data_IF_122650658018
#
_entry.id   IF_122650658018
#
_cell.length_a   1.000
_cell.length_b   1.000
_cell.length_c   1.000
_cell.angle_alpha   90.00
_cell.angle_beta   90.00
_cell.angle_gamma   90.00
#
_symmetry.space_group_name_H-M   'P 1'
#
loop_
_entity.id
_entity.type
_entity.pdbx_description
1 polymer ?
#
# COMPACT_ATOMS: atom_id res chain seq x y z
N UNK A 1 -13.83 41.27 6.31
CA UNK A 1 -12.88 40.43 6.15
C UNK A 1 -12.67 40.35 4.92
N UNK A 2 -11.74 40.12 3.97
CA UNK A 2 -11.66 39.26 2.77
C UNK A 2 -11.16 38.16 2.87
N UNK A 3 -12.20 37.04 1.80
CA UNK A 3 -11.86 35.59 2.26
C UNK A 3 -10.48 35.41 1.70
N UNK A 4 -10.37 34.54 2.42
CA UNK A 4 -9.17 33.73 1.70
C UNK A 4 -8.68 33.86 0.05
N UNK A 5 -7.64 34.14 -0.07
CA UNK A 5 -7.21 33.77 -1.71
C UNK A 5 -7.55 32.14 -2.07
N UNK A 6 -7.98 31.83 -3.16
CA UNK A 6 -8.59 30.44 -3.65
C UNK A 6 -6.92 29.80 -3.65
N UNK A 7 -7.00 28.64 -3.57
CA UNK A 7 -5.76 27.50 -3.74
C UNK A 7 -5.50 28.15 -4.90
N UNK A 8 -3.78 28.21 -5.50
CA UNK A 8 -3.28 28.04 -7.20
C UNK A 8 -3.54 26.88 -7.50
N UNK A 9 -4.22 26.93 -8.59
CA UNK A 9 -4.58 25.84 -9.53
C UNK A 9 -3.11 24.26 -9.26
N UNK A 10 -3.16 23.37 -8.83
CA UNK A 10 -1.92 22.61 -8.98
C UNK A 10 -1.52 22.36 -10.38
N UNK A 11 -0.35 22.61 -10.16
CA UNK A 11 0.39 22.20 -11.62
C UNK A 11 0.58 21.39 -12.64
N UNK A 12 0.28 20.02 -11.53
CA UNK A 12 -0.57 18.77 -11.85
C UNK A 12 -1.79 18.43 -12.42
N UNK A 13 -1.70 17.28 -13.07
CA UNK A 13 -3.35 16.95 -13.25
C UNK A 13 -4.12 16.13 -12.19
N UNK A 14 -3.01 15.42 -11.53
CA UNK A 14 -3.98 14.91 -10.64
C UNK A 14 -2.89 14.73 -9.49
N UNK A 15 -3.18 14.77 -7.88
CA UNK A 15 -2.54 14.57 -6.80
C UNK A 15 -1.87 13.71 -6.04
N UNK A 16 -0.72 13.68 -5.97
CA UNK A 16 -0.21 12.62 -5.48
C UNK A 16 -0.32 12.24 -3.97
N UNK A 17 -1.18 11.05 -3.68
CA UNK A 17 -1.22 10.93 -2.32
C UNK A 17 -0.07 9.90 -1.32
N UNK A 18 0.65 8.59 -1.75
CA UNK A 18 1.36 8.31 -1.42
C UNK A 18 2.67 7.85 -2.26
N UNK A 19 3.55 7.44 -1.85
CA UNK A 19 4.99 7.26 -2.32
C UNK A 19 5.04 5.79 -1.87
N UNK A 20 4.58 4.62 -2.17
CA UNK A 20 4.85 3.28 -1.75
C UNK A 20 6.45 2.50 -1.68
N UNK A 21 6.63 2.28 -0.99
CA UNK A 21 8.07 1.66 -1.03
C UNK A 21 7.54 0.27 -0.29
N UNK A 22 7.19 -1.33 -0.98
CA UNK A 22 6.94 -2.25 -0.64
C UNK A 22 8.19 -3.23 -0.34
N UNK A 23 8.13 -4.10 -0.03
CA UNK A 23 9.24 -5.42 0.43
C UNK A 23 9.84 -4.84 1.67
N UNK A 24 9.52 -3.95 2.45
CA UNK A 24 10.43 -3.74 3.92
C UNK A 24 10.40 -5.26 4.67
N UNK A 25 11.70 -5.78 5.07
CA UNK A 25 11.92 -6.79 5.79
C UNK A 25 13.30 -6.92 6.96
N UNK A 26 13.54 -8.34 7.04
CA UNK A 26 14.59 -8.03 8.20
C UNK A 26 15.50 -7.18 7.80
N UNK A 27 16.32 -7.13 6.59
CA UNK A 27 17.32 -6.45 6.32
C UNK A 27 17.61 -5.01 6.62
N UNK A 28 16.12 -4.26 7.20
CA UNK A 28 16.23 -2.85 7.35
C UNK A 28 15.88 -2.47 8.75
N UNK A 29 16.40 -1.43 9.41
CA UNK A 29 15.86 -1.32 10.74
C UNK A 29 14.79 -0.06 10.93
N UNK A 30 13.87 -0.70 11.49
CA UNK A 30 12.27 0.14 11.45
C UNK A 30 12.51 1.38 11.87
N UNK A 31 13.29 1.50 12.89
CA UNK A 31 13.77 3.50 13.47
C UNK A 31 14.19 4.32 12.31
N UNK A 32 14.81 3.69 11.07
CA UNK A 32 14.87 4.29 10.15
C UNK A 32 13.98 4.47 9.17
N UNK A 33 12.85 3.55 9.09
CA UNK A 33 11.44 3.93 8.44
C UNK A 33 10.95 5.24 8.77
N UNK A 34 10.81 5.32 10.15
CA UNK A 34 10.20 6.02 11.17
C UNK A 34 10.44 7.68 10.74
N UNK A 35 11.98 7.46 11.05
CA UNK A 35 12.36 8.53 10.62
C UNK A 35 12.54 9.27 9.48
N UNK A 36 12.16 8.44 8.47
CA UNK A 36 12.22 9.15 6.60
C UNK A 36 10.54 9.44 6.92
N UNK A 37 9.67 9.11 7.46
CA UNK A 37 8.07 8.74 7.69
C UNK A 37 7.97 10.52 8.09
N UNK A 38 8.46 10.75 9.51
CA UNK A 38 8.64 11.74 10.11
C UNK A 38 8.91 13.26 9.22
N UNK A 39 9.58 12.53 8.22
CA UNK A 39 10.54 13.78 7.34
C UNK A 39 9.79 14.14 5.88
N UNK A 40 8.97 13.06 5.03
CA UNK A 40 8.43 12.60 3.99
C UNK A 40 6.85 11.80 4.56
N UNK A 41 6.10 12.64 4.66
CA UNK A 41 4.68 12.09 5.16
C UNK A 41 3.80 11.57 4.23
N UNK A 42 3.98 11.58 3.20
CA UNK A 42 3.65 10.63 1.87
C UNK A 42 3.94 9.72 1.47
N UNK A 43 5.43 9.22 2.61
CA UNK A 43 5.92 7.78 1.95
C UNK A 43 5.09 6.74 2.77
N UNK A 44 4.95 5.83 2.16
CA UNK A 44 4.35 4.13 2.88
C UNK A 44 5.04 3.42 2.52
N UNK A 45 5.44 2.38 3.68
CA UNK A 45 5.79 1.34 3.49
C UNK A 45 4.89 0.20 3.59
N UNK A 46 5.27 -0.99 2.46
CA UNK A 46 4.67 -1.64 2.45
C UNK A 46 5.17 -3.30 2.71
N UNK A 47 4.65 -3.62 3.31
CA UNK A 47 5.40 -5.14 4.07
C UNK A 47 4.54 -6.76 3.38
N UNK A 48 5.43 -7.67 3.20
CA UNK A 48 4.35 -8.73 2.44
C UNK A 48 4.40 -9.80 3.67
N UNK A 49 2.65 -10.24 3.78
CA UNK A 49 2.80 -11.47 4.51
C UNK A 49 2.19 -12.69 3.81
N UNK A 50 3.17 -13.16 3.69
CA UNK A 50 3.34 -14.64 3.24
C UNK A 50 3.86 -15.94 4.06
N UNK A 51 3.07 -16.74 4.69
CA UNK A 51 3.47 -17.58 5.91
C UNK A 51 4.48 -18.48 5.58
N UNK A 52 4.43 -19.25 4.60
CA UNK A 52 5.50 -19.47 3.28
C UNK A 52 7.03 -19.47 3.63
N UNK A 53 6.88 -17.89 3.51
CA UNK A 53 8.19 -17.37 3.38
C UNK A 53 8.19 -16.24 4.26
N UNK A 54 7.60 -16.04 5.59
CA UNK A 54 8.01 -15.69 6.43
C UNK A 54 9.53 -15.65 6.90
N UNK A 55 10.04 -14.52 7.18
CA UNK A 55 11.70 -13.81 7.23
C UNK A 55 12.33 -14.44 6.28
N UNK A 56 12.21 -14.75 4.91
CA UNK A 56 13.19 -14.65 3.53
C UNK A 56 13.01 -12.85 3.33
N UNK A 57 13.87 -13.05 2.43
CA UNK A 57 14.32 -11.74 1.70
C UNK A 57 12.67 -11.29 0.79
N UNK A 58 12.00 -10.17 1.16
CA UNK A 58 10.88 -9.67 1.17
C UNK A 58 10.19 -9.73 2.28
N UNK A 59 10.33 -10.36 2.60
CA UNK A 59 8.85 -11.79 3.50
C UNK A 59 9.47 -11.26 4.94
N UNK A 60 8.73 -9.62 5.57
CA UNK A 60 9.45 -9.73 6.95
C UNK A 60 9.12 -10.69 8.10
N UNK A 61 9.72 -10.87 9.03
CA UNK A 61 9.69 -11.78 9.91
C UNK A 61 8.66 -11.09 10.86
N UNK A 62 7.53 -11.78 11.78
CA UNK A 62 6.65 -11.51 12.87
C UNK A 62 7.12 -10.55 13.75
N UNK A 63 8.93 -10.88 14.43
CA UNK A 63 9.56 -9.97 15.04
C UNK A 63 9.66 -9.12 14.48
N UNK A 64 10.22 -8.76 13.15
CA UNK A 64 10.63 -7.41 12.94
C UNK A 64 9.41 -6.37 12.90
N UNK A 65 8.00 -6.85 12.29
CA UNK A 65 6.42 -6.08 12.63
C UNK A 65 6.68 -5.81 13.64
N UNK A 66 6.65 -6.68 14.21
CA UNK A 66 6.30 -6.06 15.85
C UNK A 66 7.09 -4.97 16.63
N UNK A 67 8.56 -5.24 16.25
CA UNK A 67 9.28 -4.25 16.82
C UNK A 67 9.08 -2.81 15.83
N UNK A 68 8.35 -3.16 14.16
CA UNK A 68 7.98 -1.82 13.63
C UNK A 68 6.94 -1.29 14.39
N UNK A 69 5.94 -2.01 14.45
CA UNK A 69 4.81 -1.75 15.46
C UNK A 69 5.03 -1.05 16.59
N UNK A 70 5.94 -1.72 17.50
CA UNK A 70 6.54 -0.95 19.04
C UNK A 70 6.77 0.53 18.48
N UNK A 71 7.92 0.89 17.40
CA UNK A 71 8.45 2.26 17.40
C UNK A 71 7.76 3.01 16.74
N UNK A 72 6.38 2.71 16.50
CA UNK A 72 5.11 3.70 16.40
C UNK A 72 4.50 4.00 17.15
N UNK A 73 3.89 3.08 18.26
CA UNK A 73 3.39 3.80 19.55
C UNK A 73 4.17 4.42 20.51
N UNK A 74 5.64 4.62 20.52
CA UNK A 74 6.58 4.99 21.58
C UNK A 74 6.39 6.30 21.87
N UNK A 75 5.66 6.72 20.79
CA UNK A 75 6.12 8.64 20.42
C UNK A 75 4.62 8.87 21.11
N UNK A 76 3.33 8.19 21.13
CA UNK A 76 2.16 8.78 22.16
C UNK A 76 2.40 8.90 23.25
N UNK A 77 3.48 8.13 24.06
CA UNK A 77 3.61 8.04 25.95
C UNK A 77 4.65 9.40 26.42
N UNK A 78 5.59 10.09 25.54
CA UNK A 78 6.01 11.24 25.78
C UNK A 78 5.49 12.21 25.72
N UNK A 79 3.60 12.33 25.42
CA UNK A 79 3.55 13.91 25.31
C UNK A 79 2.10 13.99 26.59
N UNK A 80 1.93 12.87 27.31
CA UNK A 80 1.08 12.86 29.11
C UNK A 80 2.35 13.26 30.10
N UNK A 81 3.35 13.66 30.09
CA UNK A 81 4.01 14.38 31.68
C UNK A 81 4.33 15.31 31.64
N UNK A 82 3.64 16.49 31.56
CA UNK A 82 3.94 18.05 32.19
C UNK A 82 2.67 17.78 33.57
N UNK A 83 2.64 17.09 34.32
CA UNK A 83 1.63 17.77 35.34
C UNK A 83 2.47 18.05 36.18
N UNK A 84 2.42 19.70 36.27
CA UNK A 84 2.14 20.70 37.77
C UNK A 84 2.90 20.47 39.14
N UNK A 85 4.16 21.11 39.29
CA UNK A 85 4.30 21.62 40.13
C UNK A 85 4.75 22.96 40.07
N UNK A 86 4.05 24.23 40.15
CA UNK A 86 4.34 25.11 40.35
C UNK A 86 3.44 26.61 39.81
N UNK A 87 2.24 27.04 41.01
CA UNK A 87 1.61 28.17 39.81
C UNK A 87 1.93 29.52 39.41
N UNK A 88 1.28 30.18 38.61
CA UNK A 88 1.97 31.32 37.93
C UNK A 88 1.43 31.55 36.37
N UNK A 89 0.11 32.48 37.15
CA UNK A 89 -0.46 33.17 35.74
C UNK A 89 -0.13 33.33 34.59
N UNK A 90 0.38 32.59 33.39
CA UNK A 90 0.33 33.57 31.77
C UNK A 90 -0.20 32.82 31.09
N UNK A 91 -0.75 33.54 29.70
CA UNK A 91 -1.78 33.21 28.75
C UNK A 91 -1.00 31.83 28.17
N UNK A 92 -2.06 30.83 28.61
CA UNK A 92 -1.88 29.30 27.26
C UNK A 92 -1.73 29.91 25.94
N UNK A 93 -0.42 30.07 25.78
CA UNK A 93 -0.31 29.91 23.97
C UNK A 93 -0.28 28.80 23.65
N UNK A 94 -2.14 28.51 23.27
CA UNK A 94 -2.19 27.43 22.46
C UNK A 94 -1.17 26.95 21.34
N UNK A 95 -0.09 25.97 21.59
CA UNK A 95 0.80 25.38 20.65
C UNK A 95 0.04 24.82 19.92
N UNK A 96 0.12 25.33 18.80
CA UNK A 96 -0.71 24.72 17.47
C UNK A 96 0.32 23.50 17.42
N UNK A 97 0.71 22.25 17.74
CA UNK A 97 0.93 21.19 17.36
C UNK A 97 0.44 20.53 16.35
N UNK A 98 1.68 20.34 15.11
CA UNK A 98 1.50 19.99 13.89
C UNK A 98 1.58 18.39 13.83
N UNK A 99 0.23 18.04 13.95
CA UNK A 99 0.73 16.40 14.16
C UNK A 99 1.83 15.86 13.28
N UNK A 100 2.74 15.49 14.11
CA UNK A 100 3.88 14.91 13.22
C UNK A 100 2.91 13.93 12.56
N UNK A 101 3.18 13.31 11.47
CA UNK A 101 2.30 12.65 10.71
C UNK A 101 2.82 11.12 11.03
N UNK A 102 2.05 10.13 11.31
CA UNK A 102 2.59 8.84 11.65
C UNK A 102 3.10 7.91 10.39
N UNK A 103 3.78 7.07 10.60
CA UNK A 103 4.22 5.94 9.36
C UNK A 103 3.13 5.72 9.15
N UNK A 104 3.12 5.54 7.69
CA UNK A 104 2.25 4.97 7.12
C UNK A 104 2.29 3.77 6.33
N UNK A 105 1.67 2.41 7.31
CA UNK A 105 1.97 1.40 6.55
C UNK A 105 0.53 0.81 5.62
N UNK A 106 1.26 -0.78 4.74
CA UNK A 106 0.24 -1.14 3.81
C UNK A 106 0.55 -2.49 3.72
N UNK A 107 0.01 -3.55 4.07
CA UNK A 107 -0.01 -5.16 4.15
C UNK A 107 -0.14 -5.44 3.11
N UNK A 108 0.44 -6.41 2.40
CA UNK A 108 0.21 -7.06 1.13
C UNK A 108 0.02 -8.68 1.47
N UNK A 109 -0.67 -8.95 1.19
CA UNK A 109 -1.24 -10.01 1.69
C UNK A 109 -1.11 -11.14 0.13
N UNK A 110 -0.55 -12.43 0.27
CA UNK A 110 -0.12 -13.24 -0.73
C UNK A 110 -0.60 -14.96 0.04
N UNK A 111 -0.43 -15.41 -0.59
CA UNK A 111 -0.69 -17.12 -0.17
C UNK A 111 -1.88 -17.73 0.66
N UNK A 112 -1.96 -18.22 1.77
CA UNK A 112 -2.91 -18.47 2.42
C UNK A 112 -3.84 -17.66 3.00
N UNK A 113 -3.17 -15.98 3.09
CA UNK A 113 -4.09 -15.17 3.75
C UNK A 113 -5.00 -14.74 2.15
N UNK A 114 -4.51 -14.94 1.04
CA UNK A 114 -5.48 -14.48 0.03
C UNK A 114 -6.73 -15.56 0.13
N UNK A 115 -6.16 -16.89 -0.09
CA UNK A 115 -7.08 -18.07 -0.01
C UNK A 115 -8.05 -17.66 1.12
N UNK A 116 -7.89 -17.71 2.12
CA UNK A 116 -8.50 -17.40 3.27
C UNK A 116 -9.64 -16.31 2.99
N UNK A 117 -8.81 -15.19 2.59
CA UNK A 117 -9.40 -13.50 2.15
C UNK A 117 -10.53 -14.13 1.43
N UNK A 118 -10.66 -15.02 -0.01
CA UNK A 118 -11.17 -14.92 -0.97
C UNK A 118 -12.52 -16.29 -0.67
N UNK A 119 -12.36 -17.02 0.45
CA UNK A 119 -13.02 -17.93 0.42
C UNK A 119 -13.84 -17.51 1.73
N UNK A 120 -13.89 -16.59 2.38
CA UNK A 120 -14.35 -16.45 3.45
C UNK A 120 -15.88 -16.56 3.36
N UNK A 121 -16.65 -16.02 2.72
CA UNK A 121 -17.89 -15.94 2.67
C UNK A 121 -18.47 -17.43 2.55
N UNK A 122 -17.99 -18.80 1.78
CA UNK A 122 -18.41 -20.02 1.91
C UNK A 122 -17.73 -20.73 3.29
N UNK A 123 -16.70 -20.35 3.72
CA UNK A 123 -15.74 -21.03 4.87
C UNK A 123 -16.05 -20.60 6.20
N UNK A 124 -16.62 -20.65 7.39
CA UNK A 124 -16.08 -19.73 8.36
C UNK A 124 -14.74 -20.21 9.29
N UNK A 125 -14.15 -20.83 8.67
CA UNK A 125 -12.25 -21.10 9.38
C UNK A 125 -11.70 -20.01 8.71
N UNK A 126 -12.05 -20.04 7.41
CA UNK A 126 -11.20 -19.38 6.44
C UNK A 126 -11.26 -18.02 7.13
N UNK A 127 -12.88 -17.31 7.60
CA UNK A 127 -13.12 -16.42 7.41
C UNK A 127 -12.10 -15.69 8.85
N UNK A 128 -12.70 -16.65 10.22
CA UNK A 128 -12.03 -16.69 11.21
C UNK A 128 -10.39 -16.52 10.99
N UNK A 129 -9.99 -17.15 10.34
CA UNK A 129 -8.39 -17.23 10.55
C UNK A 129 -7.98 -15.14 9.45
N UNK A 130 -8.78 -14.93 8.51
CA UNK A 130 -8.21 -14.10 7.59
C UNK A 130 -8.82 -12.74 9.04
N UNK A 131 -10.13 -12.84 9.79
CA UNK A 131 -10.16 -11.46 10.25
C UNK A 131 -9.58 -11.46 11.65
N UNK A 132 -9.10 -12.80 12.44
CA UNK A 132 -8.28 -12.31 13.30
C UNK A 132 -6.59 -11.42 12.81
N UNK A 133 -6.51 -12.07 11.73
CA UNK A 133 -5.29 -11.41 11.10
C UNK A 133 -5.42 -9.75 10.64
N UNK A 134 -6.05 -9.57 10.06
CA UNK A 134 -6.49 -7.90 10.39
C UNK A 134 -6.77 -7.46 10.87
N UNK A 135 -7.52 -7.52 12.22
CA UNK A 135 -7.32 -7.61 13.36
C UNK A 135 -5.38 -7.21 14.42
N UNK A 136 -5.09 -8.22 14.00
CA UNK A 136 -3.70 -7.94 14.10
C UNK A 136 -2.95 -7.16 13.39
N UNK A 137 -3.08 -7.15 12.00
CA UNK A 137 -2.72 -5.85 11.34
C UNK A 137 -3.16 -4.22 11.20
N UNK A 138 -4.13 -4.43 11.85
CA UNK A 138 -4.82 -3.10 12.38
C UNK A 138 -4.17 -2.80 13.65
N UNK A 139 -3.54 -3.58 14.70
CA UNK A 139 -2.91 -3.68 16.07
C UNK A 139 -1.88 -3.56 16.12
N UNK A 140 -1.07 -3.55 14.90
CA UNK A 140 -0.06 -3.25 14.23
C UNK A 140 0.75 -1.96 13.38
N UNK A 141 -0.75 -1.33 13.70
CA UNK A 141 -0.81 0.31 12.41
C UNK A 141 -0.65 0.11 11.37
N UNK A 142 -1.38 -0.85 10.54
CA UNK A 142 -1.72 -1.20 9.19
C UNK A 142 -3.14 -0.15 9.18
N UNK A 143 -3.04 0.69 8.76
CA UNK A 143 -3.75 1.26 7.80
C UNK A 143 -4.35 1.04 6.20
N UNK A 144 -3.51 0.06 5.52
CA UNK A 144 -4.33 -0.25 4.04
C UNK A 144 -3.68 -1.88 3.76
N UNK A 145 -4.40 -2.70 3.07
CA UNK A 145 -4.37 -3.67 2.76
C UNK A 145 -4.42 -4.31 1.32
N UNK A 146 -3.48 -4.72 0.55
CA UNK A 146 -3.38 -5.19 -0.17
C UNK A 146 -3.38 -6.65 -0.64
N UNK A 147 -4.62 -6.93 -1.81
CA UNK A 147 -4.61 -8.12 -2.01
C UNK A 147 -4.07 -8.79 -3.45
N UNK A 148 -2.64 -9.49 -3.43
CA UNK A 148 -1.78 -9.78 -4.08
C UNK A 148 -2.03 -11.29 -4.70
N UNK A 149 -4.10 -11.45 -5.49
CA UNK A 149 -4.42 -12.56 -5.73
C UNK A 149 -3.67 -12.76 -7.29
N UNK A 150 -2.62 -13.60 -7.20
CA UNK A 150 -1.76 -14.41 -7.97
C UNK A 150 -1.32 -15.44 -8.19
N UNK A 151 -1.01 -16.44 -8.73
CA UNK A 151 -0.53 -17.47 -8.48
C UNK A 151 1.22 -17.30 -8.37
N UNK A 152 1.75 -16.64 -8.68
CA UNK A 152 3.40 -16.22 -8.76
C UNK A 152 3.22 -15.65 -7.15
N UNK A 153 2.46 -15.32 -6.47
CA UNK A 153 2.37 -15.09 -4.87
C UNK A 153 1.46 -16.05 -4.10
N UNK A 154 1.86 -17.20 -4.26
CA UNK A 154 1.12 -18.56 -3.89
C UNK A 154 -0.29 -18.73 -3.60
N UNK A 155 -1.60 -17.77 -4.88
CA UNK A 155 -2.40 -17.82 -4.56
C UNK A 155 -3.09 -19.08 -4.72
N UNK A 156 -4.05 -19.64 -4.84
CA UNK A 156 -4.91 -20.45 -5.89
C UNK A 156 -5.83 -19.97 -6.47
N UNK A 157 -5.35 -18.99 -7.53
CA UNK A 157 -5.98 -18.71 -8.60
C UNK A 157 -6.69 -19.31 -9.67
N UNK A 158 -7.11 -20.85 -9.24
CA UNK A 158 -8.06 -21.83 -9.85
C UNK A 158 -9.73 -21.39 -9.44
N UNK A 159 -9.83 -20.65 -8.41
CA UNK A 159 -10.96 -20.33 -7.82
C UNK A 159 -11.27 -19.24 -8.66
N UNK A 160 -10.27 -18.01 -9.11
CA UNK A 160 -10.67 -16.74 -9.83
C UNK A 160 -10.73 -17.50 -11.65
N UNK A 161 -10.12 -18.33 -11.85
CA UNK A 161 -9.90 -18.86 -13.46
C UNK A 161 -11.26 -19.57 -13.56
N UNK A 162 -11.15 -19.85 -14.78
CA UNK A 162 -11.94 -21.22 -15.46
C UNK A 162 -11.24 -21.70 -15.41
N UNK A 163 -11.35 -23.14 -15.01
CA UNK A 163 -10.42 -24.16 -15.94
C UNK A 163 -10.94 -24.14 -17.20
N UNK A 164 -10.02 -23.76 -18.38
CA UNK A 164 -9.79 -23.77 -19.61
C UNK A 164 -10.40 -24.59 -20.25
N UNK A 165 -11.68 -24.96 -20.19
CA UNK A 165 -12.55 -26.41 -20.55
C UNK A 165 -14.18 -26.26 -19.99
N UNK A 166 -14.69 -25.27 -18.78
CA UNK A 166 -15.66 -25.26 -18.42
C UNK A 166 -16.64 -24.91 -18.79
N UNK A 167 -18.17 -24.77 -18.47
CA UNK A 167 -19.28 -24.52 -18.70
C UNK A 167 -18.78 -22.83 -18.24
N UNK A 168 -19.59 -21.75 -18.94
CA UNK A 168 -19.25 -20.35 -18.73
C UNK A 168 -20.41 -20.02 -17.50
N UNK A 169 -21.06 -20.87 -16.88
CA UNK A 169 -21.96 -20.20 -15.90
C UNK A 169 -21.08 -20.65 -14.71
N UNK A 170 -20.38 -21.83 -14.59
CA UNK A 170 -19.39 -22.04 -13.39
C UNK A 170 -18.48 -20.95 -12.94
N UNK A 171 -17.58 -20.15 -13.98
CA UNK A 171 -16.84 -19.28 -13.89
C UNK A 171 -17.35 -17.93 -13.44
N UNK A 172 -18.76 -17.81 -13.64
CA UNK A 172 -19.47 -16.42 -13.05
C UNK A 172 -19.61 -16.36 -11.64
N UNK A 173 -19.87 -17.74 -11.31
CA UNK A 173 -19.87 -18.33 -10.35
C UNK A 173 -19.09 -18.42 -8.79
N UNK A 174 -17.45 -18.81 -9.20
CA UNK A 174 -16.67 -18.77 -8.67
C UNK A 174 -16.37 -17.56 -8.31
N UNK A 175 -15.51 -16.73 -9.21
CA UNK A 175 -15.37 -15.38 -9.60
C UNK A 175 -16.43 -14.30 -8.71
N UNK A 176 -17.79 -14.52 -8.42
CA UNK A 176 -18.62 -13.78 -7.71
C UNK A 176 -18.57 -14.31 -6.29
N UNK A 177 -18.50 -15.49 -6.00
CA UNK A 177 -18.02 -15.95 -4.78
C UNK A 177 -16.93 -15.17 -3.74
N UNK A 178 -15.60 -14.94 -4.76
CA UNK A 178 -14.07 -14.83 -4.08
C UNK A 178 -14.86 -13.65 -4.05
N UNK A 179 -15.31 -12.34 -4.97
CA UNK A 179 -15.94 -10.88 -5.28
C UNK A 179 -16.80 -10.79 -3.53
N UNK A 180 -17.94 -12.18 -3.16
CA UNK A 180 -18.50 -11.86 -2.28
C UNK A 180 -17.92 -11.83 -0.63
N UNK A 181 -17.05 -12.97 -0.77
CA UNK A 181 -16.01 -12.58 -0.02
C UNK A 181 -14.78 -11.70 0.46
N UNK A 182 -14.47 -11.25 -0.88
CA UNK A 182 -13.61 -9.77 -0.29
C UNK A 182 -14.66 -8.93 0.43
N UNK A 183 -16.04 -8.55 -0.58
CA UNK A 183 -16.61 -7.77 -0.31
C UNK A 183 -17.44 -7.72 1.68
N UNK A 184 -17.52 -8.96 2.08
CA UNK A 184 -17.55 -9.08 3.26
C UNK A 184 -16.54 -8.97 4.10
N UNK A 185 -15.22 -9.11 3.93
CA UNK A 185 -14.03 -8.89 4.66
C UNK A 185 -13.68 -7.44 4.57
N UNK A 186 -13.76 -6.79 3.37
CA UNK A 186 -13.70 -5.27 3.92
C UNK A 186 -14.63 -4.69 4.27
N UNK A 187 -15.93 -4.70 4.51
CA UNK A 187 -17.18 -4.04 5.49
C UNK A 187 -17.32 -4.85 6.44
N UNK A 188 -16.27 -5.89 7.00
CA UNK A 188 -16.63 -6.48 8.54
C UNK A 188 -14.96 -5.53 8.71
N UNK A 189 -14.23 -5.01 8.31
CA UNK A 189 -13.26 -4.00 8.54
C UNK A 189 -13.00 -2.68 8.13
N UNK A 190 -13.74 -1.70 8.07
CA UNK A 190 -14.08 -0.46 7.61
C UNK A 190 -12.82 0.48 8.00
N UNK A 191 -11.82 0.23 8.59
CA UNK A 191 -10.97 0.92 9.63
C UNK A 191 -10.21 0.56 8.28
N UNK A 192 -9.64 -0.24 7.64
CA UNK A 192 -8.40 -0.87 6.66
C UNK A 192 -9.28 -0.48 5.39
N UNK A 193 -8.18 0.30 4.58
CA UNK A 193 -8.18 0.72 3.13
C UNK A 193 -7.70 -0.77 2.06
N UNK A 194 -8.79 -1.47 1.49
CA UNK A 194 -8.45 -2.72 0.55
C UNK A 194 -8.03 -2.32 -0.56
N UNK A 195 -6.93 -2.81 -1.13
CA UNK A 195 -6.62 -2.52 -2.88
C UNK A 195 -6.71 -3.74 -3.23
N UNK A 196 -7.43 -3.62 -4.60
CA UNK A 196 -7.06 -4.78 -5.45
C UNK A 196 -6.50 -4.32 -6.65
N UNK A 197 -5.43 -5.49 -6.28
CA UNK A 197 -4.02 -5.76 -7.74
C UNK A 197 -4.95 -5.89 -8.38
N UNK A 198 -4.80 -5.29 -9.88
CA UNK A 198 -5.43 -4.87 -11.15
C UNK A 198 -4.24 -5.60 -12.12
N UNK A 199 -4.41 -6.87 -12.81
CA UNK A 199 -3.91 -7.24 -14.21
C UNK A 199 -5.02 -8.26 -14.83
N UNK A 200 -4.51 -8.64 -15.90
CA UNK A 200 -5.11 -9.95 -16.77
C UNK A 200 -5.14 -11.20 -15.60
N UNK A 201 -4.50 -11.57 -15.06
CA UNK A 201 -5.02 -12.93 -14.01
C UNK A 201 -6.09 -12.81 -12.80
N UNK A 202 -6.04 -11.10 -12.31
CA UNK A 202 -6.71 -10.84 -11.43
C UNK A 202 -8.08 -10.28 -12.11
N UNK A 203 -7.93 -10.63 -13.72
CA UNK A 203 -9.66 -9.70 -14.24
C UNK A 203 -10.79 -10.32 -13.48
N UNK A 204 -10.86 -12.04 -13.61
CA UNK A 204 -12.58 -12.35 -12.82
C UNK A 204 -13.23 -11.73 -11.45
N UNK A 205 -11.89 -11.19 -10.63
CA UNK A 205 -12.20 -10.64 -9.16
C UNK A 205 -12.45 -9.51 -9.05
N UNK A 206 -11.65 -8.46 -10.17
CA UNK A 206 -11.99 -7.44 -10.27
C UNK A 206 -13.49 -7.10 -10.79
N UNK A 207 -13.67 -7.84 -12.26
CA UNK A 207 -14.38 -7.30 -13.13
C UNK A 207 -15.96 -8.11 -12.19
N UNK A 208 -15.90 -8.74 -11.32
CA UNK A 208 -16.72 -8.96 -10.42
C UNK A 208 -17.01 -7.78 -9.21
N UNK A 209 -16.19 -7.21 -8.69
CA UNK A 209 -15.88 -6.49 -8.00
C UNK A 209 -17.04 -4.75 -8.61
N UNK A 210 -16.41 -4.05 -9.25
CA UNK A 210 -17.10 -2.96 -9.87
C UNK A 210 -18.24 -2.84 -10.11
N UNK A 211 -19.42 -4.10 -10.57
CA UNK A 211 -20.76 -3.54 -10.69
C UNK A 211 -21.44 -3.59 -9.17
N UNK A 212 -20.94 -4.00 -8.66
CA UNK A 212 -21.14 -4.57 -7.11
C UNK A 212 -21.01 -3.24 -6.42
N UNK A 213 -19.50 -2.48 -6.28
CA UNK A 213 -19.04 -1.40 -5.93
C UNK A 213 -19.84 -0.16 -6.34
N UNK A 214 -19.91 -0.23 -7.63
CA UNK A 214 -20.68 0.73 -8.44
C UNK A 214 -22.54 1.21 -8.33
N UNK A 215 -22.83 -0.65 -7.40
CA UNK A 215 -24.75 -0.26 -6.90
C UNK A 215 -24.83 0.09 -5.21
N UNK A 216 -23.52 0.17 -4.57
CA UNK A 216 -23.62 0.67 -3.31
C UNK A 216 -24.34 2.23 -3.11
N UNK A 217 -25.50 2.23 -3.29
CA UNK A 217 -26.01 3.79 -2.91
C UNK A 217 -26.12 4.09 -1.51
N UNK A 218 -25.14 3.73 -0.60
CA UNK A 218 -24.93 3.94 0.67
C UNK A 218 -24.33 4.93 1.31
N UNK A 219 -24.04 5.66 2.56
CA UNK A 219 -23.12 6.66 2.78
C UNK A 219 -21.42 5.55 3.25
N UNK A 220 -20.28 6.61 3.74
CA UNK A 220 -19.11 6.86 3.12
C UNK A 220 -18.41 6.07 3.69
N UNK A 221 -19.18 4.67 4.98
CA UNK A 221 -18.78 3.63 5.19
C UNK A 221 -18.18 2.66 4.68
N UNK A 222 -18.79 2.35 3.21
CA UNK A 222 -18.38 1.11 2.28
C UNK A 222 -17.33 1.80 1.11
N UNK A 223 -16.77 2.67 1.64
CA UNK A 223 -15.50 3.32 0.21
C UNK A 223 -13.92 2.90 0.46
N UNK A 224 -14.22 1.82 1.65
CA UNK A 224 -12.76 1.33 1.37
C UNK A 224 -12.33 0.24 0.48
N UNK A 225 -12.19 0.61 -0.52
CA UNK A 225 -12.20 -0.64 -1.92
C UNK A 225 -11.12 0.61 -2.87
N UNK A 226 -10.22 0.47 -3.41
CA UNK A 226 -9.16 0.56 -3.93
C UNK A 226 -8.50 -0.24 -4.89
N UNK A 227 -8.53 0.43 -5.90
CA UNK A 227 -7.46 -0.17 -7.30
C UNK A 227 -5.98 0.23 -7.35
N UNK A 228 -4.99 -1.00 -8.02
CA UNK A 228 -4.00 -0.65 -8.14
C UNK A 228 -3.66 -1.05 -9.75
N UNK A 229 -3.40 -0.35 -10.63
CA UNK A 229 -2.61 -0.62 -11.92
C UNK A 229 -1.47 -1.75 -11.51
N UNK A 230 -1.29 -3.00 -11.88
CA UNK A 230 0.23 -3.42 -11.70
C UNK A 230 0.35 -4.44 -12.50
N UNK A 231 0.27 -4.21 -14.14
CA UNK A 231 0.75 -5.66 -15.09
C UNK A 231 1.77 -6.50 -14.74
N UNK A 232 2.95 -5.90 -13.98
CA UNK A 232 4.07 -6.79 -13.50
C UNK A 232 3.47 -7.81 -12.67
N UNK A 233 2.39 -7.91 -11.64
CA UNK A 233 1.69 -8.92 -10.92
C UNK A 233 3.36 -8.97 -9.60
N UNK A 234 3.72 -7.67 -9.36
CA UNK A 234 4.74 -7.38 -8.64
C UNK A 234 6.44 -8.14 -9.05
N UNK A 235 6.64 -8.78 -10.25
CA UNK A 235 7.63 -8.64 -10.89
C UNK A 235 8.75 -7.74 -11.27
N UNK A 236 8.20 -6.65 -11.44
CA UNK A 236 9.05 -5.15 -11.27
C UNK A 236 9.50 -4.89 -12.91
N UNK A 237 8.36 -5.61 -13.74
CA UNK A 237 8.19 -5.23 -15.47
C UNK A 237 7.65 -4.04 -15.42
N UNK A 238 8.29 -2.61 -15.83
CA UNK A 238 7.85 -1.41 -16.51
C UNK A 238 6.38 -1.57 -17.76
N UNK A 239 5.71 -0.79 -17.55
CA UNK A 239 4.47 -0.96 -18.31
C UNK A 239 5.14 -0.33 -19.63
N UNK A 240 4.49 -1.46 -20.23
CA UNK A 240 4.90 -1.82 -21.94
C UNK A 240 4.81 -0.31 -22.64
N UNK A 241 5.65 0.08 -23.22
CA UNK A 241 5.47 1.37 -23.57
C UNK A 241 5.50 2.88 -23.05
N UNK A 242 5.92 2.85 -21.70
CA UNK A 242 5.72 3.73 -20.38
C UNK A 242 4.34 4.72 -20.21
N UNK A 243 3.14 3.98 -21.06
CA UNK A 243 1.90 4.35 -20.94
C UNK A 243 0.74 3.77 -19.50
N UNK A 244 0.60 4.30 -19.03
CA UNK A 244 -0.26 4.01 -18.04
C UNK A 244 -1.70 3.68 -18.48
N UNK A 245 -2.49 2.49 -18.21
CA UNK A 245 -3.81 2.73 -18.60
C UNK A 245 -4.56 3.38 -17.80
N UNK A 246 -5.81 3.89 -19.16
CA UNK A 246 -7.09 4.40 -18.32
C UNK A 246 -8.24 4.17 -18.26
N UNK A 247 -8.69 4.23 -17.08
CA UNK A 247 -10.38 2.98 -17.03
C UNK A 247 -11.05 3.91 -16.36
N UNK A 248 -12.16 4.76 -16.56
CA UNK A 248 -12.70 5.56 -15.59
C UNK A 248 -13.53 4.71 -14.32
N UNK A 249 -13.52 3.35 -14.63
CA UNK A 249 -14.76 2.28 -13.81
C UNK A 249 -13.82 2.37 -12.35
N UNK A 250 -12.18 2.66 -12.56
CA UNK A 250 -11.13 2.31 -11.36
C UNK A 250 -11.40 3.89 -10.58
N UNK A 251 -10.99 5.31 -11.01
CA UNK A 251 -11.22 6.18 -10.41
C UNK A 251 -12.50 6.61 -9.49
N UNK A 252 -13.66 6.08 -10.60
CA UNK A 252 -14.92 6.49 -10.06
C UNK A 252 -15.59 4.93 -8.92
N UNK A 253 -14.38 4.30 -8.81
CA UNK A 253 -14.92 3.21 -7.60
C UNK A 253 -15.12 3.60 -6.34
N UNK A 254 -14.52 4.77 -6.46
CA UNK A 254 -14.45 5.02 -4.70
C UNK A 254 -14.59 6.50 -4.41
N UNK A 255 -15.20 6.86 -3.36
CA UNK A 255 -15.58 8.49 -3.49
C UNK A 255 -14.46 9.35 -3.55
N UNK A 256 -13.23 8.85 -2.88
CA UNK A 256 -12.24 9.83 -2.84
C UNK A 256 -11.48 9.72 -4.61
N UNK A 257 -11.86 9.12 -5.67
CA UNK A 257 -11.62 8.93 -7.12
C UNK A 257 -10.03 8.52 -6.53
N UNK A 258 -9.30 7.88 -6.41
CA UNK A 258 -8.16 7.38 -6.15
C UNK A 258 -7.87 6.34 -7.34
N UNK A 259 -6.30 6.24 -8.02
CA UNK A 259 -6.38 5.13 -8.02
C UNK A 259 -4.63 4.32 -8.22
N UNK A 260 -3.99 4.02 -7.67
CA UNK A 260 -2.14 3.26 -7.40
C UNK A 260 -2.18 2.87 -8.93
N UNK A 261 -1.03 2.95 -9.41
CA UNK A 261 0.15 2.22 -10.04
C UNK A 261 1.34 2.05 -9.99
N UNK A 262 1.51 1.04 -10.17
CA UNK A 262 2.93 0.37 -9.62
C UNK A 262 3.52 -0.38 -11.22
N UNK A 263 4.58 -1.29 -10.87
CA UNK A 263 5.31 -1.99 -12.27
C UNK A 263 6.47 -1.04 -12.23
N UNK A 264 7.44 -1.51 -11.69
CA UNK A 264 9.05 -1.39 -12.74
C UNK A 264 9.69 -0.07 -12.64
N UNK A 265 8.58 0.43 -11.24
CA UNK A 265 8.98 2.07 -10.70
C UNK A 265 10.47 1.75 -10.13
N UNK A 266 11.40 2.20 -10.01
CA UNK A 266 13.01 2.72 -9.49
C UNK A 266 13.62 4.05 -9.96
N UNK A 267 14.40 4.67 -9.20
CA UNK A 267 15.22 5.67 -8.72
C UNK A 267 15.43 6.62 -10.50
N UNK A 268 15.75 5.62 -11.32
CA UNK A 268 15.62 5.91 -12.49
C UNK A 268 14.89 6.88 -13.21
N UNK A 269 13.77 6.20 -12.93
CA UNK A 269 12.61 6.08 -13.73
C UNK A 269 11.06 7.13 -13.22
N UNK A 270 11.05 7.08 -11.67
CA UNK A 270 10.15 7.19 -10.80
C UNK A 270 9.62 8.73 -11.37
N UNK A 271 10.47 9.95 -11.68
CA UNK A 271 9.39 11.35 -12.24
C UNK A 271 8.59 10.78 -13.19
N UNK A 272 9.43 10.31 -14.52
CA UNK A 272 8.41 10.17 -15.34
C UNK A 272 6.99 8.81 -15.39
N UNK A 273 7.40 8.17 -14.45
CA UNK A 273 6.05 7.38 -13.85
C UNK A 273 5.04 7.78 -12.79
N UNK A 274 5.33 9.44 -12.31
CA UNK A 274 4.92 9.95 -11.49
C UNK A 274 4.03 10.45 -12.28
N UNK A 275 4.63 11.52 -13.47
CA UNK A 275 3.86 12.23 -14.26
C UNK A 275 3.20 11.16 -15.49
N UNK A 276 3.53 10.70 -15.36
CA UNK A 276 2.76 9.28 -16.28
C UNK A 276 1.32 9.43 -15.49
N UNK A 277 1.31 8.78 -14.76
CA UNK A 277 -0.12 8.38 -13.64
C UNK A 277 -0.37 9.55 -13.40
N UNK A 278 -0.31 10.48 -13.00
CA UNK A 278 -0.79 11.81 -12.39
C UNK A 278 -1.77 11.98 -13.99
N UNK A 279 -1.05 12.09 -15.52
CA UNK A 279 -1.52 12.10 -16.30
C UNK A 279 -2.89 11.25 -16.97
N UNK A 280 -2.82 9.90 -16.57
CA UNK A 280 -3.90 8.89 -16.29
C UNK A 280 -5.04 8.76 -15.74
N UNK A 281 -4.27 9.04 -14.51
CA UNK A 281 -5.51 9.50 -13.20
C UNK A 281 -6.66 10.08 -13.63
N UNK A 282 -5.84 11.86 -14.04
CA UNK A 282 -6.47 12.67 -14.65
C UNK A 282 -7.75 11.94 -16.21
N UNK A 283 -6.95 11.40 -16.85
CA UNK A 283 -7.86 11.34 -17.95
C UNK A 283 -8.40 9.98 -17.84
N UNK A 284 -8.70 9.26 -16.47
CA UNK A 284 -9.46 8.20 -15.85
C UNK A 284 -10.26 8.62 -15.11
N UNK A 285 -10.60 10.27 -14.85
CA UNK A 285 -11.81 11.36 -13.75
C UNK A 285 -11.12 11.40 -12.65
N UNK A 286 -9.87 10.61 -12.02
CA UNK A 286 -9.02 11.07 -11.11
C UNK A 286 -8.79 12.35 -10.52
N UNK A 287 -8.58 12.47 -9.49
CA UNK A 287 -8.09 13.58 -8.78
C UNK A 287 -6.97 13.04 -7.88
N UNK A 288 -6.71 12.03 -7.79
CA UNK A 288 -5.80 11.36 -6.69
C UNK A 288 -4.97 10.35 -7.09
N UNK A 289 -3.74 9.84 -6.83
CA UNK A 289 -3.14 8.52 -6.70
C UNK A 289 -2.14 8.84 -5.91
N UNK A 290 -1.59 7.04 -6.75
CA UNK A 290 -0.07 6.94 -5.50
C UNK A 290 0.52 5.93 -6.84
N UNK A 291 1.72 6.19 -6.32
CA UNK A 291 3.24 4.89 -6.79
C UNK A 291 3.44 3.71 -5.74
N UNK A 292 3.38 2.77 -6.23
CA UNK A 292 4.28 1.86 -4.90
C UNK A 292 4.88 0.48 -6.08
N UNK A 293 6.28 0.50 -5.43
CA UNK A 293 7.43 -0.46 -5.89
C UNK A 293 8.06 -1.02 -5.30
N UNK A 294 8.86 -2.24 -5.61
CA UNK A 294 8.96 -3.53 -4.51
C UNK A 294 10.53 -3.08 -5.02
N UNK A 295 10.95 -4.15 -6.22
CA UNK A 295 12.03 -4.42 -6.45
C UNK A 295 13.08 -3.40 -7.16
N UNK A 296 12.23 -2.28 -7.61
CA UNK A 296 13.27 -0.86 -8.30
C UNK A 296 14.28 -0.56 -6.39
N UNK A 297 13.39 -0.77 -5.39
CA UNK A 297 14.44 -0.34 -4.51
C UNK A 297 15.03 -1.50 -3.63
N UNK A 298 15.35 -2.40 -4.06
CA UNK A 298 16.02 -3.63 -3.61
C UNK A 298 17.62 -3.37 -4.42
N UNK A 299 18.57 -4.01 -3.22
CA UNK A 299 19.50 -4.06 -3.55
C UNK A 299 20.39 -5.78 -3.48
N UNK A 300 20.92 -6.57 -4.39
CA UNK A 300 21.36 -7.44 -4.16
C UNK A 300 22.74 -7.36 -4.30
N UNK A 301 23.28 -7.47 -2.82
CA UNK A 301 24.56 -7.40 -2.09
C UNK A 301 25.57 -9.01 -1.85
N UNK A 302 26.70 -8.57 -1.55
CA UNK A 302 27.44 -10.86 -1.41
C UNK A 302 27.89 -10.34 0.16
N UNK A 303 27.05 -11.37 1.15
CA UNK A 303 27.45 -11.20 2.67
C UNK A 303 28.63 -11.27 3.02
N UNK A 304 28.90 -11.40 3.93
CA UNK A 304 30.23 -11.96 4.51
C UNK A 304 30.83 -13.39 4.06
N UNK A 305 32.26 -13.37 4.33
CA UNK A 305 32.04 -14.92 4.29
C UNK A 305 31.61 -15.84 5.54
N UNK A 306 31.20 -16.86 4.83
CA UNK A 306 30.49 -17.84 5.52
C UNK A 306 31.72 -18.43 6.12
N UNK A 307 31.51 -19.60 7.23
CA UNK A 307 32.67 -20.14 8.15
C UNK A 307 33.03 -21.13 7.06
N UNK A 308 32.37 -21.87 6.23
CA UNK A 308 33.17 -22.53 4.94
C UNK A 308 33.92 -21.57 3.86
N UNK A 309 34.01 -20.33 3.91
CA UNK A 309 34.71 -19.65 3.10
C UNK A 309 33.63 -18.90 1.80
N UNK A 310 32.24 -19.34 1.47
CA UNK A 310 31.77 -18.94 0.96
C UNK A 310 31.56 -17.69 1.01
N UNK A 311 31.25 -16.78 -0.23
CA UNK A 311 30.08 -15.39 -0.23
C UNK A 311 28.61 -16.08 -1.01
N UNK A 312 28.02 -15.74 -0.36
CA UNK A 312 25.83 -15.75 -0.96
C UNK A 312 25.64 -13.98 -1.49
N UNK A 313 24.67 -14.46 -2.61
CA UNK A 313 24.46 -13.12 -2.45
C UNK A 313 22.66 -12.73 -1.60
N UNK A 314 22.54 -11.99 -1.43
CA UNK A 314 21.76 -11.21 -0.20
C UNK A 314 21.36 -10.12 -1.02
N UNK A 315 19.10 -10.29 -1.12
CA UNK A 315 18.81 -9.51 -1.11
C UNK A 315 17.99 -8.39 -0.07
N UNK A 316 18.73 -7.35 -0.23
CA UNK A 316 18.12 -6.15 0.76
C UNK A 316 17.20 -5.27 0.12
N UNK A 317 16.45 -4.94 1.05
CA UNK A 317 16.02 -3.77 1.11
C UNK A 317 16.25 -2.38 1.11
N UNK A 318 16.58 -1.61 -0.03
CA UNK A 318 18.21 -0.45 0.30
C UNK A 318 17.48 0.78 0.13
N UNK A 319 17.66 1.72 1.44
CA UNK A 319 17.12 2.88 1.37
C UNK A 319 17.41 3.97 0.90
N UNK A 320 19.01 3.35 0.25
CA UNK A 320 19.09 4.72 -0.32
C UNK A 320 18.67 4.67 -1.68
N UNK A 321 18.20 4.00 -2.18
CA UNK A 321 17.34 3.81 -3.42
C UNK A 321 15.89 4.31 -3.20
N UNK A 322 15.27 4.13 -2.00
CA UNK A 322 14.37 4.95 -1.83
C UNK A 322 14.57 6.44 -1.20
N UNK A 323 15.70 6.99 -0.81
CA UNK A 323 15.81 7.99 -0.74
C UNK A 323 16.03 8.98 -2.16
N UNK A 324 16.75 8.29 -3.25
CA UNK A 324 16.84 8.49 -4.35
C UNK A 324 15.42 8.82 -5.20
N UNK A 325 14.53 8.20 -4.93
CA UNK A 325 13.19 8.36 -5.54
C UNK A 325 12.68 9.74 -4.49
N UNK A 326 12.46 9.75 -3.58
CA UNK A 326 12.06 11.12 -2.66
C UNK A 326 12.85 11.97 -2.86
N UNK A 327 13.77 11.91 -3.31
CA UNK A 327 14.73 13.17 -3.91
C UNK A 327 14.58 13.91 -5.05
N UNK A 328 14.56 12.64 -6.49
CA UNK A 328 14.19 12.81 -7.79
C UNK A 328 12.64 13.41 -7.68
N UNK A 329 11.68 13.05 -6.79
CA UNK A 329 9.96 13.31 -6.36
C UNK A 329 10.15 15.17 -5.82
N UNK A 330 11.13 15.21 -5.09
CA UNK A 330 11.29 16.90 -4.35
C UNK A 330 11.84 18.03 -5.16
N UNK A 331 12.94 17.49 -6.22
CA UNK A 331 13.11 18.15 -7.37
C UNK A 331 12.73 18.24 -8.35
N UNK A 332 11.53 17.27 -8.97
CA UNK A 332 10.27 17.68 -10.02
C UNK A 332 9.15 18.13 -9.29
N UNK A 333 9.21 18.65 -7.53
CA UNK A 333 7.95 19.20 -7.56
C UNK A 333 6.94 18.60 -7.10
N UNK A 334 6.97 17.18 -6.44
CA UNK A 334 6.03 16.36 -6.39
C UNK A 334 5.59 16.31 -4.77
N UNK A 335 6.77 16.45 -4.26
CA UNK A 335 6.81 16.71 -2.55
C UNK A 335 7.71 17.76 -2.22
N UNK A 336 7.91 17.79 -0.89
CA UNK A 336 8.40 18.73 -0.37
C UNK A 336 9.56 18.43 0.49
N UNK A 337 11.18 18.75 0.21
CA UNK A 337 11.92 18.46 0.94
C UNK A 337 11.68 19.46 2.75
N UNK A 338 12.39 18.57 3.66
CA UNK A 338 12.30 19.34 4.94
C UNK A 338 12.65 20.51 4.85
N UNK A 339 12.95 21.45 5.67
CA UNK A 339 13.46 23.16 6.15
C UNK A 339 14.82 21.81 6.10
N UNK A 340 15.94 22.55 5.39
CA UNK A 340 17.04 22.47 6.04
C UNK A 340 17.78 21.59 5.35
N UNK A 341 17.15 20.41 4.72
CA UNK A 341 17.67 19.67 3.16
C UNK A 341 18.24 20.15 2.40
N UNK A 342 18.26 21.01 1.95
CA UNK A 342 18.13 21.74 0.12
C UNK A 342 19.62 21.99 0.04
#
# INVERSE_FOLDING_TARGET
>A
MANPPAPSPSPHPARLEAVGFCGADDSVNPRLLKLISQNYPLVEWGVLFRPDREGQPRYASEAWVSRLSQNLHDDEEDDEDDGDAGGGGGERRKRTGRRTGGVRLAAHLCGSHVNDLLSSSANPECASRIDAFLLKLRGWGFGRVQVNATAINGVDTERLLASSGGDWWMTTTTAAAAATSFLRTASAHPDLEFIVQRNDETEPLWSALLPRLARRSAPPDDDNVVFLHDESKGTGKSVPGGVWPTDARFASSNVRNVVGYAGGICPSNVVSAVEGASRACAASGGDRFWIDMESGVRTTTVSKKDDDGTRREVDIFDLSKCYDCIDGLCEAGWMDHPPGLQ
#
